data_IF_342725199883
#
_entry.id   IF_342725199883
#
_cell.length_a   1.000
_cell.length_b   1.000
_cell.length_c   1.000
_cell.angle_alpha   90.00
_cell.angle_beta   90.00
_cell.angle_gamma   90.00
#
_symmetry.space_group_name_H-M   'P 1'
#
loop_
_entity.id
_entity.type
_entity.pdbx_description
1 polymer ?
#
# COMPACT_ATOMS: atom_id res chain seq x y z
N UNK A 1 11.93 -31.39 -13.55
CA UNK A 1 12.46 -32.11 -12.29
C UNK A 1 13.86 -31.96 -12.24
N UNK A 2 14.71 -31.50 -10.99
CA UNK A 2 15.86 -31.59 -11.12
C UNK A 2 17.13 -32.97 -11.07
N UNK A 3 17.19 -33.38 -12.27
CA UNK A 3 18.42 -34.25 -11.99
C UNK A 3 19.75 -33.43 -11.71
N UNK A 4 20.66 -34.17 -11.27
CA UNK A 4 22.13 -34.04 -11.03
C UNK A 4 22.70 -33.03 -10.64
N UNK A 5 22.00 -32.48 -9.18
CA UNK A 5 22.15 -31.19 -8.07
C UNK A 5 21.76 -29.86 -8.83
N UNK A 6 21.35 -29.63 -9.64
CA UNK A 6 21.07 -28.29 -10.63
C UNK A 6 19.68 -27.34 -9.77
N UNK A 7 19.69 -26.40 -10.03
CA UNK A 7 18.63 -25.72 -9.23
C UNK A 7 17.43 -24.97 -10.52
N UNK A 8 16.32 -25.46 -10.12
CA UNK A 8 15.51 -24.95 -11.00
C UNK A 8 15.09 -23.42 -10.57
N UNK A 9 15.35 -22.32 -11.78
CA UNK A 9 14.70 -21.48 -11.45
C UNK A 9 13.21 -20.92 -11.89
N UNK A 10 11.84 -20.52 -11.21
CA UNK A 10 10.93 -20.61 -11.73
C UNK A 10 10.64 -18.91 -11.40
N UNK A 11 9.64 -18.69 -12.56
CA UNK A 11 9.23 -17.22 -12.40
C UNK A 11 7.57 -17.34 -12.72
N UNK A 12 7.07 -16.70 -11.28
CA UNK A 12 5.52 -16.47 -11.48
C UNK A 12 5.12 -15.14 -11.09
N UNK A 13 4.25 -14.44 -12.17
CA UNK A 13 3.46 -13.63 -11.84
C UNK A 13 2.06 -13.21 -10.53
N UNK A 14 2.49 -11.82 -10.06
CA UNK A 14 1.63 -11.71 -8.64
C UNK A 14 0.57 -11.33 -8.92
N UNK A 15 -0.09 -12.57 -9.35
CA UNK A 15 -2.04 -12.54 -9.82
C UNK A 15 -2.64 -12.59 -8.54
N UNK A 16 -2.49 -12.31 -7.19
CA UNK A 16 -3.15 -12.18 -5.83
C UNK A 16 -3.26 -13.54 -5.28
N UNK A 17 -3.66 -13.93 -4.73
CA UNK A 17 -4.10 -14.87 -3.48
C UNK A 17 -3.58 -16.12 -4.55
N UNK A 18 -3.78 -16.72 -5.71
CA UNK A 18 -3.73 -18.19 -6.06
C UNK A 18 -1.98 -18.18 -6.35
N UNK A 19 -1.50 -16.78 -6.53
CA UNK A 19 0.16 -16.88 -6.75
C UNK A 19 0.32 -17.14 -5.55
N UNK A 20 0.21 -16.49 -4.60
CA UNK A 20 0.84 -16.87 -3.24
C UNK A 20 1.07 -18.05 -2.96
N UNK A 21 -0.03 -18.44 -2.79
CA UNK A 21 0.14 -19.96 -2.25
C UNK A 21 1.27 -21.00 -3.11
N UNK A 22 1.39 -20.52 -4.56
CA UNK A 22 1.64 -21.99 -5.48
C UNK A 22 3.08 -21.08 -5.08
N UNK A 23 3.62 -20.10 -4.97
CA UNK A 23 5.14 -19.48 -4.62
C UNK A 23 5.76 -19.61 -3.81
N UNK A 24 4.64 -19.72 -2.16
CA UNK A 24 5.06 -20.22 -0.96
C UNK A 24 5.67 -21.78 -0.89
N UNK A 25 4.71 -22.54 -1.83
CA UNK A 25 4.94 -23.71 -2.22
C UNK A 25 5.89 -24.40 -2.72
N UNK A 26 6.61 -23.44 -3.71
CA UNK A 26 7.61 -23.75 -4.10
C UNK A 26 8.85 -23.06 -4.04
N UNK A 27 8.83 -22.05 -2.97
CA UNK A 27 9.73 -21.87 -2.09
C UNK A 27 10.26 -22.97 -1.14
N UNK A 28 9.67 -23.82 -0.90
CA UNK A 28 9.74 -25.00 -0.03
C UNK A 28 10.05 -26.15 -0.42
N UNK A 29 9.90 -26.34 -1.66
CA UNK A 29 10.71 -27.53 -2.13
C UNK A 29 11.91 -27.03 -2.76
N UNK A 30 12.60 -28.26 -2.91
CA UNK A 30 14.44 -28.21 -2.69
C UNK A 30 14.66 -27.69 -4.03
N UNK A 31 15.55 -27.25 -4.21
CA UNK A 31 16.57 -27.06 -5.12
C UNK A 31 15.51 -25.91 -5.66
N UNK A 32 14.64 -25.15 -5.82
CA UNK A 32 14.10 -24.60 -6.45
C UNK A 32 14.20 -22.68 -6.03
N UNK A 33 14.49 -22.42 -6.89
CA UNK A 33 14.73 -20.55 -6.54
C UNK A 33 13.08 -19.50 -7.44
N UNK A 34 12.84 -19.48 -6.77
CA UNK A 34 11.52 -18.88 -7.25
C UNK A 34 11.91 -17.17 -7.49
N UNK A 35 11.17 -16.41 -8.95
CA UNK A 35 10.92 -15.16 -8.98
C UNK A 35 9.57 -14.80 -8.86
N UNK A 36 8.91 -13.79 -8.07
CA UNK A 36 7.78 -13.38 -8.44
C UNK A 36 7.40 -12.17 -9.03
N UNK A 37 7.15 -12.19 -10.41
CA UNK A 37 7.26 -10.76 -11.37
C UNK A 37 5.89 -10.06 -11.05
N UNK A 38 6.56 -8.71 -10.97
CA UNK A 38 5.24 -8.08 -11.02
C UNK A 38 4.37 -7.95 -12.57
N UNK A 39 3.12 -7.80 -12.37
CA UNK A 39 2.09 -7.90 -13.58
C UNK A 39 2.75 -6.77 -14.58
N UNK A 40 3.14 -6.14 -13.95
CA UNK A 40 3.22 -4.78 -14.79
C UNK A 40 4.77 -5.04 -15.87
N UNK A 41 5.49 -5.32 -15.17
CA UNK A 41 6.79 -5.51 -15.76
C UNK A 41 7.09 -6.66 -16.57
N UNK A 42 5.82 -7.96 -16.67
CA UNK A 42 5.57 -8.96 -17.25
C UNK A 42 5.16 -8.27 -18.81
N UNK A 43 3.96 -7.50 -18.27
CA UNK A 43 3.29 -7.25 -19.50
C UNK A 43 3.96 -6.00 -20.13
N UNK A 44 4.94 -4.90 -19.93
CA UNK A 44 5.69 -3.88 -20.37
C UNK A 44 6.49 -4.44 -21.62
N UNK A 45 7.21 -5.76 -20.64
CA UNK A 45 8.28 -6.99 -21.52
C UNK A 45 7.80 -7.54 -21.86
N UNK A 46 6.60 -7.97 -22.28
CA UNK A 46 5.90 -8.41 -23.23
C UNK A 46 5.31 -7.66 -24.83
N UNK A 47 5.25 -6.21 -24.48
CA UNK A 47 4.95 -5.62 -25.28
C UNK A 47 5.98 -5.26 -26.40
N UNK A 48 7.18 -5.63 -25.95
CA UNK A 48 8.72 -5.15 -26.30
C UNK A 48 8.62 -6.61 -27.44
N UNK A 49 7.96 -7.33 -27.41
CA UNK A 49 8.01 -8.27 -28.27
C UNK A 49 6.86 -8.27 -29.54
N UNK A 50 6.08 -7.30 -29.69
CA UNK A 50 4.94 -6.49 -30.43
C UNK A 50 4.06 -7.83 -30.31
N UNK A 51 3.61 -8.68 -29.06
CA UNK A 51 2.67 -9.86 -29.17
C UNK A 51 1.29 -9.29 -28.91
N UNK A 52 0.32 -9.57 -29.93
CA UNK A 52 -0.94 -9.06 -30.46
C UNK A 52 -2.06 -9.95 -29.29
N UNK A 53 -1.61 -11.19 -29.09
CA UNK A 53 -2.38 -11.96 -28.80
C UNK A 53 -2.69 -12.48 -27.16
N UNK A 54 -3.26 -12.61 -26.28
CA UNK A 54 -2.89 -12.97 -24.96
C UNK A 54 -3.51 -14.44 -24.78
N UNK A 55 -2.60 -15.59 -24.42
CA UNK A 55 -2.70 -17.20 -23.76
C UNK A 55 -2.20 -17.62 -22.83
N UNK A 56 -2.44 -17.89 -22.12
CA UNK A 56 -1.42 -18.52 -20.35
C UNK A 56 -0.40 -19.02 -21.56
N UNK A 57 -0.19 -19.80 -22.58
CA UNK A 57 0.92 -20.36 -23.09
C UNK A 57 1.81 -19.26 -24.03
N UNK A 58 1.50 -18.11 -23.83
CA UNK A 58 2.03 -17.09 -24.53
C UNK A 58 2.88 -16.06 -23.48
N UNK A 59 1.94 -16.27 -22.05
CA UNK A 59 2.25 -15.21 -20.76
C UNK A 59 3.48 -16.46 -20.18
N UNK A 60 3.05 -17.92 -20.45
CA UNK A 60 4.06 -18.43 -19.85
C UNK A 60 5.39 -18.44 -20.48
N UNK A 61 5.32 -17.60 -21.83
CA UNK A 61 6.91 -18.06 -22.54
C UNK A 61 7.35 -17.07 -21.89
N UNK A 62 6.63 -16.09 -22.12
CA UNK A 62 6.87 -14.09 -21.78
C UNK A 62 7.69 -14.18 -20.25
N UNK A 63 7.15 -14.90 -19.44
CA UNK A 63 7.72 -15.14 -18.02
C UNK A 63 8.90 -15.88 -18.11
N UNK A 64 8.80 -17.15 -19.06
CA UNK A 64 10.47 -17.68 -19.34
C UNK A 64 11.48 -16.71 -19.95
N UNK A 65 11.27 -15.89 -20.84
CA UNK A 65 11.63 -15.05 -21.69
C UNK A 65 12.15 -13.60 -20.80
N UNK A 66 11.51 -13.25 -19.56
CA UNK A 66 11.79 -12.40 -18.48
C UNK A 66 12.97 -13.31 -17.86
N UNK A 67 12.45 -14.21 -17.10
CA UNK A 67 13.79 -15.41 -16.55
C UNK A 67 15.03 -15.02 -17.18
N UNK A 68 15.15 -15.39 -18.71
CA UNK A 68 16.46 -15.93 -19.06
C UNK A 68 16.90 -14.08 -19.31
N UNK A 69 16.59 -12.89 -19.43
CA UNK A 69 17.25 -12.14 -19.88
C UNK A 69 17.05 -10.76 -18.85
N UNK A 70 16.11 -11.01 -18.03
CA UNK A 70 16.60 -9.93 -16.57
C UNK A 70 17.54 -10.59 -15.40
N UNK A 71 17.86 -9.63 -14.85
CA UNK A 71 18.06 -9.79 -13.31
C UNK A 71 17.21 -10.32 -12.74
N UNK A 72 17.69 -12.09 -12.35
CA UNK A 72 17.22 -13.27 -11.71
C UNK A 72 16.89 -12.48 -9.98
N UNK A 73 16.16 -12.25 -9.43
CA UNK A 73 15.56 -11.70 -8.20
C UNK A 73 15.12 -12.70 -7.44
N UNK A 74 15.62 -13.82 -6.34
CA UNK A 74 14.79 -14.61 -5.83
C UNK A 74 14.07 -13.75 -4.84
N UNK A 75 12.79 -14.90 -4.61
CA UNK A 75 11.76 -13.69 -3.60
C UNK A 75 11.73 -14.63 -2.19
N UNK A 76 11.71 -13.98 -1.72
CA UNK A 76 11.59 -14.19 -0.32
C UNK A 76 10.19 -13.98 0.39
N UNK A 77 9.47 -15.05 1.18
CA UNK A 77 8.51 -14.86 1.72
C UNK A 77 8.27 -13.90 2.80
N UNK A 78 7.42 -13.21 2.70
CA UNK A 78 7.01 -12.19 4.10
C UNK A 78 6.42 -13.49 5.27
N UNK A 79 7.04 -12.82 6.10
CA UNK A 79 6.57 -13.51 7.64
C UNK A 79 4.86 -13.94 7.45
N UNK A 80 4.44 -15.16 8.28
CA UNK A 80 3.17 -15.76 8.36
C UNK A 80 2.12 -14.48 8.78
N UNK A 81 2.66 -13.60 10.11
CA UNK A 81 1.94 -12.55 10.24
C UNK A 81 1.81 -11.21 10.02
N UNK A 82 2.56 -11.10 9.08
CA UNK A 82 2.61 -9.74 7.89
C UNK A 82 1.33 -9.78 7.01
N UNK A 83 1.39 -11.45 6.87
CA UNK A 83 0.63 -12.03 5.57
C UNK A 83 -1.06 -11.91 6.37
N UNK A 84 -0.91 -12.42 7.75
CA UNK A 84 -2.31 -12.15 8.18
C UNK A 84 -2.73 -11.08 8.03
N UNK A 85 -1.75 -10.26 8.75
CA UNK A 85 -2.02 -8.77 8.73
C UNK A 85 -2.82 -8.28 7.54
N UNK A 86 -1.96 -8.53 6.63
CA UNK A 86 -2.28 -8.12 5.25
C UNK A 86 -3.67 -8.56 4.78
N UNK A 87 -4.31 -9.57 5.12
CA UNK A 87 -5.32 -9.98 4.40
C UNK A 87 -6.32 -9.63 5.55
N UNK A 88 -6.40 -9.17 6.98
CA UNK A 88 -7.35 -8.86 7.60
C UNK A 88 -7.41 -7.27 6.99
N UNK A 89 -6.43 -6.74 7.40
CA UNK A 89 -6.36 -5.11 6.72
C UNK A 89 -6.68 -4.99 5.20
N UNK A 90 -6.68 -5.78 4.46
CA UNK A 90 -7.47 -6.16 2.85
C UNK A 90 -8.61 -6.13 2.98
N UNK A 91 -8.79 -6.81 3.93
CA UNK A 91 -11.16 -7.69 4.39
C UNK A 91 -11.40 -5.76 5.03
N UNK A 92 -10.62 -5.52 5.77
CA UNK A 92 -11.44 -4.13 6.66
C UNK A 92 -11.12 -3.28 5.64
N UNK A 93 -10.61 -2.87 4.88
CA UNK A 93 -10.53 -1.75 3.70
C UNK A 93 -11.34 -2.19 2.35
N UNK A 94 -11.85 -3.19 2.05
CA UNK A 94 -13.22 -3.77 1.40
C UNK A 94 -14.58 -3.37 1.80
N UNK A 95 -14.20 -3.94 2.92
CA UNK A 95 -16.23 -3.77 4.16
C UNK A 95 -15.91 -2.12 4.60
N UNK A 96 -15.43 -1.42 4.60
CA UNK A 96 -15.05 0.11 4.43
C UNK A 96 -15.98 0.86 3.75
N UNK A 97 -15.15 0.26 2.20
CA UNK A 97 -15.68 0.83 1.29
C UNK A 97 -17.01 0.82 1.26
N UNK A 98 -18.03 -0.60 1.19
CA UNK A 98 -19.14 -1.36 1.12
C UNK A 98 -19.58 -0.16 1.94
N UNK A 99 -19.39 -0.07 3.00
CA UNK A 99 -20.18 0.45 4.50
C UNK A 99 -20.32 2.27 4.20
N UNK A 100 -19.03 2.84 3.03
CA UNK A 100 -18.99 4.22 3.23
C UNK A 100 -20.26 3.94 1.22
N UNK A 101 -20.53 2.90 0.60
CA UNK A 101 -21.43 3.26 -0.33
C UNK A 101 -22.94 3.05 0.00
N UNK A 102 -22.83 2.58 1.24
CA UNK A 102 -24.43 2.52 2.16
C UNK A 102 -24.97 3.52 2.74
N UNK A 103 -23.30 4.20 3.72
CA UNK A 103 -23.84 5.88 4.13
C UNK A 103 -24.44 6.95 2.77
N UNK A 104 -23.76 7.08 1.75
CA UNK A 104 -24.31 7.24 0.64
C UNK A 104 -25.47 7.07 0.33
N UNK A 105 -26.06 5.94 0.23
CA UNK A 105 -27.52 5.64 -0.33
C UNK A 105 -28.13 6.06 1.09
N UNK A 106 -27.97 6.10 2.13
CA UNK A 106 -28.50 6.14 2.92
C UNK A 106 -29.07 7.78 3.31
N UNK A 107 -28.01 8.60 2.81
CA UNK A 107 -27.90 9.87 2.41
C UNK A 107 -28.91 10.64 1.57
N UNK A 108 -28.46 9.76 0.24
CA UNK A 108 -29.35 9.95 -1.15
C UNK A 108 -31.05 9.38 -0.45
N UNK A 109 -31.56 8.79 0.44
CA UNK A 109 -32.90 8.36 0.95
C UNK A 109 -33.25 9.42 1.82
N UNK A 110 -32.75 10.45 1.99
CA UNK A 110 -32.94 11.51 2.92
C UNK A 110 -33.47 12.71 2.24
N UNK A 111 -33.13 12.66 0.41
CA UNK A 111 -33.72 13.38 -0.16
C UNK A 111 -34.56 13.01 -1.16
N UNK A 112 -35.36 11.52 -0.85
CA UNK A 112 -36.39 11.00 -1.53
C UNK A 112 -37.91 11.00 -0.72
N UNK A 113 -38.37 11.79 -0.88
CA UNK A 113 -40.54 11.51 0.34
C UNK A 113 -40.52 10.49 -0.28
N UNK A 114 -40.79 9.77 -1.41
CA UNK A 114 -41.39 8.62 -1.70
C UNK A 114 -41.38 7.37 -1.72
N UNK A 115 -39.49 7.10 -0.77
CA UNK A 115 -38.90 5.96 -0.70
C UNK A 115 -39.78 5.62 0.57
N UNK A 116 -40.26 4.31 0.21
CA UNK A 116 -41.08 3.30 1.66
C UNK A 116 -39.59 3.28 2.74
N UNK A 117 -40.36 3.68 3.97
CA UNK A 117 -39.79 3.58 5.24
C UNK A 117 -38.69 2.04 5.68
N UNK A 118 -39.34 1.30 4.83
CA UNK A 118 -38.53 -0.19 4.86
C UNK A 118 -37.19 -0.06 4.15
N UNK A 119 -36.96 0.45 3.16
CA UNK A 119 -35.58 0.75 1.88
C UNK A 119 -34.97 1.48 3.54
N UNK A 120 -35.21 2.25 3.77
CA UNK A 120 -33.89 3.45 4.52
C UNK A 120 -33.54 1.97 6.05
N UNK A 121 -34.79 1.39 6.63
CA UNK A 121 -34.18 0.37 7.99
C UNK A 121 -33.17 -0.59 7.38
N UNK A 122 -33.09 -1.11 6.18
CA UNK A 122 -32.70 -2.39 5.60
C UNK A 122 -31.03 -1.73 5.42
N UNK A 123 -31.28 -0.61 4.84
CA UNK A 123 -29.66 0.38 4.88
C UNK A 123 -29.13 0.49 5.81
N UNK A 124 -29.93 1.02 7.14
CA UNK A 124 -29.35 1.16 8.60
C UNK A 124 -28.84 -0.24 9.13
N UNK A 125 -29.75 -1.05 8.94
CA UNK A 125 -29.40 -2.85 9.34
C UNK A 125 -27.75 -2.92 9.24
N UNK A 126 -27.92 -3.25 7.37
CA UNK A 126 -26.76 -3.74 6.58
C UNK A 126 -25.66 -2.88 7.19
N UNK A 127 -25.90 -1.02 7.95
CA UNK A 127 -24.42 -0.29 8.15
C UNK A 127 -23.91 -1.09 9.40
N UNK A 128 -25.28 -1.10 10.59
CA UNK A 128 -25.00 -1.82 11.79
C UNK A 128 -24.38 -3.07 11.46
N UNK A 129 -24.40 -3.84 10.84
CA UNK A 129 -24.01 -5.39 10.40
C UNK A 129 -23.13 -4.74 10.38
N UNK A 130 -21.81 -4.31 9.25
CA UNK A 130 -20.96 -3.78 8.73
C UNK A 130 -19.95 -2.76 9.83
N UNK A 131 -20.68 -2.22 10.38
CA UNK A 131 -19.69 -1.40 11.41
C UNK A 131 -19.15 -3.00 12.60
N UNK A 132 -20.61 -4.03 12.92
CA UNK A 132 -20.40 -5.11 14.25
C UNK A 132 -18.61 -6.19 13.30
N UNK A 133 -18.50 -5.88 12.07
CA UNK A 133 -18.06 -6.76 11.32
C UNK A 133 -16.36 -6.20 11.07
N UNK A 134 -16.44 -4.78 11.11
CA UNK A 134 -14.94 -3.91 10.89
C UNK A 134 -14.62 -3.99 12.29
N UNK A 135 -15.30 -3.68 13.08
CA UNK A 135 -14.78 -3.66 14.73
C UNK A 135 -13.91 -5.39 14.89
N UNK A 136 -15.13 -6.23 14.79
CA UNK A 136 -14.27 -7.94 14.74
C UNK A 136 -13.00 -8.06 14.12
N UNK A 137 -12.87 -7.82 13.33
CA UNK A 137 -12.08 -8.02 11.93
C UNK A 137 -10.71 -6.58 12.68
N UNK A 138 -10.78 -5.84 13.06
CA UNK A 138 -9.77 -4.76 13.83
C UNK A 138 -9.33 -5.43 14.84
N UNK A 139 -10.06 -5.78 15.77
CA UNK A 139 -9.62 -6.71 16.87
C UNK A 139 -9.02 -8.16 16.32
N UNK A 140 -9.24 -8.63 16.09
CA UNK A 140 -8.34 -9.85 15.14
C UNK A 140 -7.02 -9.21 14.46
N UNK A 141 -7.24 -8.75 13.88
CA UNK A 141 -5.84 -7.98 13.13
C UNK A 141 -5.14 -7.50 14.54
N UNK A 142 -5.53 -6.45 15.32
CA UNK A 142 -4.76 -6.46 16.77
C UNK A 142 -4.15 -7.44 17.52
N UNK A 143 -4.78 -8.43 17.82
CA UNK A 143 -4.41 -10.22 17.77
C UNK A 143 -3.06 -10.59 17.50
N UNK A 144 -3.06 -10.31 16.04
CA UNK A 144 -1.90 -10.80 15.20
C UNK A 144 -0.80 -10.01 15.80
N UNK A 145 -1.26 -8.52 15.45
CA UNK A 145 -0.12 -7.62 15.87
C UNK A 145 0.50 -7.27 17.53
N UNK A 146 -0.14 -8.45 18.36
CA UNK A 146 0.35 -8.38 19.73
C UNK A 146 0.85 -9.67 19.85
N UNK A 147 0.39 -10.89 18.69
CA UNK A 147 1.20 -12.13 18.68
C UNK A 147 2.73 -11.90 18.61
N UNK A 148 2.96 -11.21 17.40
CA UNK A 148 4.40 -11.12 17.03
C UNK A 148 5.50 -9.83 17.78
N UNK A 149 6.01 -9.93 18.09
CA UNK A 149 7.22 -9.05 18.60
C UNK A 149 7.19 -7.54 17.83
N UNK A 150 7.70 -7.83 16.37
CA UNK A 150 8.26 -7.41 15.67
C UNK A 150 7.12 -5.90 15.01
N UNK A 151 5.59 -7.03 14.64
CA UNK A 151 4.66 -6.09 14.44
C UNK A 151 4.47 -4.92 15.91
N UNK A 152 4.49 -5.70 16.57
CA UNK A 152 3.63 -4.79 18.15
C UNK A 152 5.11 -3.55 18.43
N UNK A 153 6.18 -3.72 18.65
CA UNK A 153 6.76 -3.11 18.24
C UNK A 153 6.76 -1.36 16.92
N UNK A 154 6.65 -2.31 15.79
CA UNK A 154 6.28 -1.27 14.94
C UNK A 154 4.76 -0.57 15.03
N UNK A 155 3.95 -0.70 15.71
CA UNK A 155 2.79 -0.34 15.73
C UNK A 155 2.76 0.86 16.82
N UNK A 156 3.54 0.48 17.85
CA UNK A 156 4.26 1.46 18.65
C UNK A 156 4.60 2.37 18.26
N UNK A 157 5.57 2.47 17.33
CA UNK A 157 6.26 3.00 16.82
C UNK A 157 5.65 4.11 15.46
N UNK A 158 4.59 3.67 15.09
CA UNK A 158 4.09 4.42 13.86
C UNK A 158 2.89 5.08 14.32
N UNK A 159 2.16 4.83 15.69
CA UNK A 159 1.41 5.55 16.21
C UNK A 159 1.60 6.49 17.35
N UNK A 160 3.35 6.64 17.10
CA UNK A 160 4.01 7.87 17.80
C UNK A 160 3.83 8.81 16.94
N UNK A 161 3.77 9.07 15.87
CA UNK A 161 3.31 9.86 15.02
C UNK A 161 1.91 10.81 15.18
N UNK A 162 1.95 11.85 15.60
CA UNK A 162 0.77 12.50 15.72
C UNK A 162 -0.52 12.86 14.94
N UNK A 163 -1.52 11.74 14.79
CA UNK A 163 -2.03 11.78 13.21
C UNK A 163 -2.07 10.86 12.85
N UNK A 164 -1.72 9.75 13.69
CA UNK A 164 -1.57 8.38 13.03
C UNK A 164 -1.85 7.36 13.57
N UNK A 165 -3.76 6.95 14.07
CA UNK A 165 -4.64 6.08 14.71
C UNK A 165 -4.16 4.78 14.49
N UNK A 166 -4.62 4.04 15.55
CA UNK A 166 -4.49 2.59 15.39
C UNK A 166 -4.43 1.74 14.21
N UNK A 167 -5.75 2.33 13.83
CA UNK A 167 -6.37 1.78 12.81
C UNK A 167 -5.64 1.92 11.27
N UNK A 168 -5.35 3.16 11.29
CA UNK A 168 -4.39 3.82 9.91
C UNK A 168 -2.89 2.85 9.52
N UNK A 169 -2.47 2.50 11.29
CA UNK A 169 -0.99 2.00 11.79
C UNK A 169 -1.30 0.74 11.28
N UNK A 170 -2.28 -0.14 11.26
CA UNK A 170 -2.86 -1.66 10.98
C UNK A 170 -2.72 -1.84 9.69
N UNK A 171 -3.39 -0.55 8.84
CA UNK A 171 -3.32 -0.85 7.37
C UNK A 171 -2.37 -0.17 6.64
N UNK A 172 -1.25 0.51 7.00
CA UNK A 172 -0.16 1.07 6.39
C UNK A 172 0.59 -0.25 7.02
N UNK A 173 1.05 -0.74 8.15
CA UNK A 173 1.72 -2.13 8.41
C UNK A 173 1.77 -3.47 7.57
N UNK A 174 0.92 -3.69 7.44
CA UNK A 174 -0.16 -4.85 6.38
C UNK A 174 0.57 -4.60 4.72
N UNK A 175 0.55 -3.58 5.09
CA UNK A 175 1.09 -3.42 3.40
C UNK A 175 2.77 -3.12 3.19
N UNK A 176 3.08 -2.35 4.07
CA UNK A 176 4.70 -2.54 4.07
C UNK A 176 5.66 -3.60 4.43
N UNK A 177 5.06 -4.63 5.67
CA UNK A 177 5.63 -5.80 6.12
C UNK A 177 5.58 -7.36 5.38
N UNK A 178 5.03 -6.85 4.02
CA UNK A 178 5.35 -7.47 3.05
C UNK A 178 6.45 -7.18 2.18
N UNK A 179 6.51 -6.14 1.79
CA UNK A 179 7.45 -5.68 1.54
C UNK A 179 9.43 -6.41 1.84
N UNK A 180 10.01 -6.43 0.98
CA UNK A 180 11.58 -6.77 1.21
C UNK A 180 12.44 -5.75 2.11
N UNK A 181 12.87 -6.68 2.94
CA UNK A 181 13.11 -5.49 4.24
C UNK A 181 14.14 -4.70 3.58
N UNK A 182 15.21 -4.73 2.50
CA UNK A 182 16.33 -4.03 2.24
C UNK A 182 15.69 -2.67 0.97
N UNK A 183 14.55 -2.75 1.04
CA UNK A 183 13.67 -1.54 -0.38
C UNK A 183 14.03 -0.37 1.12
N UNK A 184 14.85 0.39 -0.17
CA UNK A 184 15.19 2.25 0.05
C UNK A 184 13.69 2.67 0.66
N UNK A 185 13.69 4.15 1.42
CA UNK A 185 12.74 4.91 1.41
C UNK A 185 11.43 5.79 -0.13
N UNK A 186 12.89 5.73 -0.81
CA UNK A 186 12.39 6.02 -2.29
C UNK A 186 11.57 4.40 -3.17
N UNK A 187 11.91 3.36 -2.74
CA UNK A 187 11.30 2.35 -3.23
C UNK A 187 10.14 2.24 -3.06
N UNK A 188 9.82 2.24 -1.29
CA UNK A 188 8.12 2.76 -0.73
C UNK A 188 7.34 3.90 -0.90
N UNK A 189 7.84 4.74 -1.63
CA UNK A 189 7.43 5.65 -2.39
C UNK A 189 6.90 5.43 -3.66
N UNK A 190 7.23 4.77 -4.36
CA UNK A 190 7.34 4.30 -6.04
C UNK A 190 6.02 3.11 -5.63
N UNK A 191 6.30 2.26 -4.79
CA UNK A 191 5.66 1.43 -3.69
C UNK A 191 4.35 1.43 -3.85
N UNK A 192 4.09 3.29 -3.17
CA UNK A 192 2.87 3.17 -2.82
C UNK A 192 1.91 4.50 -4.17
N UNK A 193 3.30 4.59 -4.94
CA UNK A 193 2.54 5.14 -6.05
C UNK A 193 2.75 7.10 -5.95
N UNK A 194 3.65 7.14 -5.03
CA UNK A 194 3.33 8.87 -4.67
C UNK A 194 4.55 9.05 -4.92
N UNK A 195 5.62 8.89 -5.73
CA UNK A 195 6.59 9.48 -6.92
C UNK A 195 5.79 10.18 -7.92
N UNK A 196 6.52 11.34 -8.14
CA UNK A 196 6.31 12.27 -9.09
C UNK A 196 6.87 11.64 -10.82
N UNK A 197 5.94 11.61 -11.29
CA UNK A 197 6.28 11.28 -12.79
C UNK A 197 6.27 12.53 -13.40
N UNK A 198 7.03 12.97 -14.37
CA UNK A 198 7.65 13.88 -15.49
C UNK A 198 7.23 13.79 -16.67
N UNK A 199 6.55 14.30 -17.52
CA UNK A 199 6.81 14.08 -19.15
C UNK A 199 7.23 15.27 -19.45
N UNK A 200 8.96 15.19 -19.87
CA UNK A 200 9.02 16.51 -20.59
C UNK A 200 9.48 15.56 -22.18
N UNK A 201 9.35 16.33 -23.36
CA UNK A 201 9.83 16.30 -24.31
C UNK A 201 9.90 17.21 -25.53
N UNK A 202 11.37 17.30 -25.97
CA UNK A 202 12.15 18.51 -26.29
C UNK A 202 11.45 19.36 -25.63
N UNK A 203 11.84 20.58 -26.41
CA UNK A 203 11.65 22.00 -25.83
C UNK A 203 10.05 22.76 -25.76
N UNK A 204 9.20 21.60 -26.45
CA UNK A 204 7.50 22.04 -26.62
C UNK A 204 6.26 21.49 -25.45
N UNK A 205 6.76 20.03 -25.21
CA UNK A 205 6.28 19.45 -24.19
C UNK A 205 6.67 19.51 -22.73
N UNK A 206 5.71 20.25 -21.96
CA UNK A 206 6.27 20.22 -20.04
C UNK A 206 4.83 20.38 -19.52
N UNK A 207 4.26 18.81 -19.13
CA UNK A 207 3.34 19.32 -18.33
C UNK A 207 3.74 18.91 -16.67
N UNK A 208 2.67 19.46 -16.31
CA UNK A 208 3.15 19.39 -14.51
C UNK A 208 2.86 17.76 -13.88
N UNK A 209 3.88 18.31 -13.22
CA UNK A 209 4.31 16.81 -12.50
C UNK A 209 3.02 16.42 -11.72
N UNK A 210 2.56 15.47 -11.86
CA UNK A 210 2.10 14.45 -11.08
C UNK A 210 2.87 13.35 -10.30
N UNK A 211 1.50 12.74 -9.69
CA UNK A 211 2.00 11.51 -8.69
C UNK A 211 1.53 9.95 -9.82
N UNK A 212 2.39 9.76 -9.88
CA UNK A 212 2.46 8.25 -10.82
C UNK A 212 1.12 7.41 -10.55
N UNK A 213 0.87 7.03 -9.16
CA UNK A 213 -0.71 6.11 -8.68
C UNK A 213 -0.67 4.44 -9.27
N UNK A 214 0.91 4.45 -9.98
CA UNK A 214 1.09 3.21 -10.33
C UNK A 214 2.05 2.87 -9.08
N UNK A 215 0.94 1.16 -8.55
CA UNK A 215 1.43 0.64 -7.38
C UNK A 215 0.23 0.52 -6.23
N UNK A 216 0.77 0.18 -4.70
CA UNK A 216 -0.08 0.09 -4.13
C UNK A 216 -1.23 0.57 -3.78
N UNK A 217 -2.48 0.89 -3.90
CA UNK A 217 -3.57 1.85 -3.77
C UNK A 217 -4.12 1.61 -2.20
N UNK A 218 -3.69 0.47 -1.38
CA UNK A 218 -4.44 0.54 0.01
C UNK A 218 -3.14 1.12 0.80
N UNK A 219 -2.16 0.69 0.34
CA UNK A 219 -0.94 1.80 1.19
C UNK A 219 -1.03 3.57 1.14
N UNK A 220 -1.50 3.85 -0.37
CA UNK A 220 -1.55 5.30 -0.19
C UNK A 220 -3.02 5.67 0.21
N UNK A 221 -4.05 4.82 0.20
CA UNK A 221 -4.82 5.42 0.92
C UNK A 221 -4.95 5.27 2.00
N UNK A 222 -4.42 3.93 2.81
CA UNK A 222 -3.84 4.13 4.48
C UNK A 222 -3.29 5.22 5.08
N UNK A 223 -2.60 6.61 3.65
CA UNK A 223 -1.60 7.21 4.44
C UNK A 223 -2.27 8.62 3.93
N UNK A 224 -3.62 9.06 3.58
CA UNK A 224 -4.56 9.98 3.38
C UNK A 224 -4.61 10.00 4.53
N UNK A 225 -5.37 10.47 5.28
CA UNK A 225 -6.22 10.15 6.82
C UNK A 225 -4.75 10.66 7.98
N UNK A 226 -3.87 9.87 7.87
CA UNK A 226 -2.89 9.98 8.97
C UNK A 226 -2.31 11.21 8.26
N UNK A 227 -1.89 11.67 7.26
CA UNK A 227 -1.77 12.71 6.58
C UNK A 227 -2.01 14.05 6.73
N UNK A 228 -3.37 14.02 6.45
CA UNK A 228 -4.88 15.44 6.93
C UNK A 228 -4.44 15.56 8.45
N UNK A 229 -4.33 14.38 9.11
CA UNK A 229 -4.39 14.96 10.84
C UNK A 229 -3.13 15.27 10.98
N UNK A 230 -2.46 14.86 10.46
CA UNK A 230 -0.68 15.58 10.96
C UNK A 230 -0.42 16.55 10.91
N UNK A 231 -1.49 16.81 9.29
CA UNK A 231 -1.00 18.12 8.40
C UNK A 231 -1.69 19.76 9.38
N UNK A 232 -2.67 18.66 10.53
CA UNK A 232 -3.60 20.12 11.26
C UNK A 232 -3.01 20.10 12.86
N UNK A 233 -2.51 18.85 13.40
CA UNK A 233 -2.05 19.01 14.80
C UNK A 233 -0.65 18.81 15.09
N UNK A 234 -0.06 17.91 14.58
CA UNK A 234 1.88 18.01 14.64
C UNK A 234 2.19 19.04 14.17
N UNK A 235 3.14 19.82 14.77
CA UNK A 235 3.46 21.38 14.45
C UNK A 235 4.69 20.84 13.17
N UNK A 236 5.63 20.03 13.35
CA UNK A 236 6.47 19.99 12.09
C UNK A 236 5.75 19.70 10.51
N UNK A 237 4.77 18.31 10.70
CA UNK A 237 3.91 18.51 9.57
C UNK A 237 3.37 19.32 8.91
N UNK A 238 2.67 20.11 9.98
CA UNK A 238 1.92 21.29 9.67
C UNK A 238 2.90 22.70 8.98
N UNK A 239 3.65 22.73 9.77
CA UNK A 239 4.45 23.85 9.01
C UNK A 239 5.01 23.74 7.55
N UNK A 240 5.38 22.40 7.57
CA UNK A 240 5.69 21.73 5.80
C UNK A 240 4.20 21.80 5.17
N UNK A 241 3.51 21.30 5.54
CA UNK A 241 2.12 21.34 4.62
C UNK A 241 1.81 23.28 4.69
N UNK A 242 2.08 23.97 5.44
CA UNK A 242 1.74 25.34 5.36
C UNK A 242 2.72 26.08 4.25
N UNK A 243 3.92 25.71 4.39
CA UNK A 243 4.72 26.30 3.43
C UNK A 243 4.63 25.97 2.05
N UNK A 244 4.17 24.25 1.38
CA UNK A 244 3.78 24.07 0.64
C UNK A 244 2.73 24.82 -0.23
N UNK A 245 1.88 25.27 0.85
CA UNK A 245 0.98 25.94 0.49
C UNK A 245 0.83 28.02 0.02
N UNK A 246 2.07 27.67 1.10
CA UNK A 246 2.42 29.68 0.79
C UNK A 246 3.32 29.60 -0.53
N UNK A 247 3.68 28.69 -1.13
CA UNK A 247 4.53 28.09 -2.34
C UNK A 247 3.75 27.98 -3.31
N UNK A 248 1.79 28.48 -3.23
CA UNK A 248 1.46 28.63 -4.44
C UNK A 248 0.75 26.76 -5.06
N UNK A 249 1.05 25.53 -4.43
CA UNK A 249 0.80 24.16 -4.22
C UNK A 249 -1.19 24.49 -3.96
N UNK A 250 -1.76 23.66 -4.30
CA UNK A 250 -2.65 23.36 -4.03
C UNK A 250 -3.20 22.62 -3.04
N UNK A 251 -4.01 22.73 -2.55
CA UNK A 251 -4.26 21.70 -1.06
C UNK A 251 -4.15 20.17 -0.99
N UNK A 252 -4.65 19.54 -2.16
CA UNK A 252 -4.33 18.30 -2.69
C UNK A 252 -2.60 17.68 -2.67
N UNK A 253 -2.53 18.58 -3.39
CA UNK A 253 -0.91 18.69 -3.76
C UNK A 253 0.05 18.71 -2.38
N UNK A 254 -0.07 19.65 -1.64
CA UNK A 254 0.70 19.73 -0.31
C UNK A 254 0.80 17.95 0.16
N UNK A 255 -0.33 18.17 0.52
CA UNK A 255 -1.29 16.93 1.04
C UNK A 255 -0.71 15.28 0.87
N UNK A 256 -0.50 15.19 -0.60
CA UNK A 256 0.42 14.09 -1.40
C UNK A 256 1.92 14.48 -1.15
N UNK A 257 2.13 15.42 -0.89
CA UNK A 257 3.75 15.68 -0.52
C UNK A 257 4.06 15.11 1.43
N UNK A 258 3.15 15.68 2.12
CA UNK A 258 2.84 15.35 3.33
C UNK A 258 3.11 13.76 3.34
N UNK A 259 2.30 12.96 2.72
CA UNK A 259 1.86 11.83 2.36
C UNK A 259 3.13 10.82 2.51
N UNK A 260 3.74 11.37 1.21
CA UNK A 260 4.92 10.95 0.62
C UNK A 260 6.35 11.48 1.91
N UNK A 261 6.06 12.38 2.88
CA UNK A 261 7.44 12.54 3.32
C UNK A 261 7.00 11.98 4.97
N UNK A 262 5.96 11.71 5.41
CA UNK A 262 5.71 10.60 6.24
C UNK A 262 6.12 9.14 5.84
N UNK A 263 5.81 8.94 4.77
CA UNK A 263 6.36 7.30 4.42
C UNK A 263 8.17 7.21 4.56
N UNK A 264 8.65 8.53 4.32
CA UNK A 264 9.66 8.55 4.53
C UNK A 264 10.25 8.42 5.71
N UNK A 265 9.88 9.16 6.68
CA UNK A 265 10.36 8.94 7.97
C UNK A 265 9.21 7.68 8.70
N UNK A 266 8.64 6.97 8.78
CA UNK A 266 8.09 5.70 9.06
C UNK A 266 9.16 4.71 8.73
N UNK A 267 9.64 5.14 7.31
CA UNK A 267 10.59 3.77 6.84
C UNK A 267 12.13 3.98 7.87
N UNK A 268 11.98 5.41 8.28
CA UNK A 268 13.66 5.75 9.15
C UNK A 268 13.43 5.28 10.31
N UNK A 269 12.01 5.50 10.89
CA UNK A 269 11.27 5.01 12.34
C UNK A 269 11.92 3.07 12.69
N UNK A 270 10.99 2.77 11.25
CA UNK A 270 11.09 1.57 11.20
C UNK A 270 12.49 0.62 11.30
N UNK A 271 13.28 1.24 10.72
CA UNK A 271 14.75 0.98 10.70
C UNK A 271 15.92 1.01 11.92
N UNK A 272 15.58 2.40 12.28
CA UNK A 272 16.29 2.59 13.56
C UNK A 272 15.53 1.99 14.84
N UNK A 273 14.31 1.60 14.53
CA UNK A 273 14.00 1.45 16.04
C UNK A 273 12.97 2.89 16.67
N UNK A 274 13.15 3.75 15.94
CA UNK A 274 13.35 5.27 17.13
C UNK A 274 11.54 5.38 16.77
N UNK A 275 10.93 6.35 17.85
CA UNK A 275 9.48 7.24 17.63
C UNK A 275 10.05 8.38 16.77
N UNK A 276 8.68 9.17 16.41
CA UNK A 276 8.65 9.85 15.22
C UNK A 276 9.58 11.28 15.81
N UNK A 277 10.56 11.52 15.32
CA UNK A 277 11.04 13.10 15.48
C UNK A 277 10.54 14.07 14.67
N UNK A 278 9.66 14.97 14.95
CA UNK A 278 9.74 16.20 14.04
C UNK A 278 10.27 17.05 13.78
N UNK A 279 11.85 17.16 14.22
CA UNK A 279 12.95 17.87 13.67
C UNK A 279 13.41 17.50 12.68
N UNK A 280 13.75 16.18 12.90
CA UNK A 280 13.89 15.57 11.74
C UNK A 280 13.22 15.51 10.06
N UNK A 281 11.78 15.35 10.64
CA UNK A 281 10.72 15.76 9.68
C UNK A 281 10.90 16.85 8.79
N UNK A 282 10.84 18.25 9.94
CA UNK A 282 11.05 19.74 9.65
C UNK A 282 11.67 20.15 10.73
N UNK A 283 12.53 20.61 10.54
CA UNK A 283 13.12 22.00 11.75
C UNK A 283 12.12 22.80 11.68
N UNK A 284 11.36 23.54 13.15
CA UNK A 284 10.71 24.64 12.61
C UNK A 284 11.66 25.81 13.38
N UNK A 285 11.14 27.08 12.39
CA UNK A 285 11.70 28.72 12.69
C UNK A 285 12.21 29.01 14.25
N UNK A 286 13.54 29.08 14.84
CA UNK A 286 13.76 29.11 15.97
C UNK A 286 12.94 30.48 16.14
N UNK A 287 11.97 31.05 17.06
CA UNK A 287 11.64 32.08 17.28
C UNK A 287 10.17 32.41 16.66
N UNK A 288 9.40 31.15 16.96
CA UNK A 288 7.76 30.90 16.26
C UNK A 288 6.85 30.73 17.85
#
# INVERSE_FOLDING_TARGET
MTQGGRRARVALEASGIYSLDLALALHRAPRIEVMVVNPRASRDFAKAFLLRSKTDDIDAWVLLEFVRRMPFVSWQPPRDAALALRAFARRIAALVKIRSQEKNRLHATEHCRELPAAIRNDIEVNLRHLDRRIQQLEEQAVDVVWADPMLRHDLVLLTSIRGVARASALQILAEIRVLPDDLSPRQWVAHAGLDPRTFESGDSVAKPARISRVGNRYLRAALYMPALVASRYEPHVKAFYDELIARGKKPKQALVAVMRKLLHSMHGMLSSGSDFDGERFRALPQGA
#
